data_IF_429620109204
#
_entry.id   IF_429620109204
#
_cell.length_a   1.000
_cell.length_b   1.000
_cell.length_c   1.000
_cell.angle_alpha   90.00
_cell.angle_beta   90.00
_cell.angle_gamma   90.00
#
_symmetry.space_group_name_H-M   'P 1'
#
loop_
_entity.id
_entity.type
_entity.pdbx_description
1 polymer ?
#
# COMPACT_ATOMS: atom_id res chain seq x y z
N UNK A 1 4.34 26.59 9.71
CA UNK A 1 4.30 25.66 9.69
C UNK A 1 3.32 24.16 8.96
N UNK A 2 2.67 25.25 8.46
CA UNK A 2 1.50 24.71 7.60
C UNK A 2 2.60 24.35 6.24
N UNK A 3 3.08 25.24 5.33
CA UNK A 3 3.90 24.90 4.11
C UNK A 3 4.87 23.90 3.81
N UNK A 4 5.58 24.24 5.30
CA UNK A 4 6.44 22.94 5.58
C UNK A 4 6.41 21.69 5.44
N UNK A 5 4.77 21.13 5.82
CA UNK A 5 4.17 20.25 5.81
C UNK A 5 3.94 19.58 5.10
N UNK A 6 3.43 21.18 4.14
CA UNK A 6 2.87 20.69 2.52
C UNK A 6 4.27 20.21 1.52
N UNK A 7 4.83 20.94 1.71
CA UNK A 7 6.19 20.66 0.81
C UNK A 7 7.06 19.09 1.17
N UNK A 8 6.77 18.69 2.40
CA UNK A 8 7.20 17.67 3.00
C UNK A 8 6.50 16.41 2.60
N UNK A 9 4.86 16.62 2.32
CA UNK A 9 4.22 15.59 2.10
C UNK A 9 4.18 15.82 0.66
N UNK A 10 4.08 16.59 -0.26
CA UNK A 10 4.59 16.87 -1.99
C UNK A 10 5.51 15.76 -2.10
N UNK A 11 6.76 15.97 -1.12
CA UNK A 11 8.39 15.23 -1.04
C UNK A 11 7.85 13.54 -1.06
N UNK A 12 7.29 13.27 -0.13
CA UNK A 12 6.68 12.02 0.09
C UNK A 12 5.83 11.96 -0.91
N UNK A 13 4.67 12.35 -1.38
CA UNK A 13 4.01 11.42 -2.70
C UNK A 13 5.07 11.14 -3.52
N UNK A 14 6.14 12.34 -4.02
CA UNK A 14 7.01 12.45 -5.37
C UNK A 14 7.92 11.09 -5.14
N UNK A 15 8.15 10.58 -4.13
CA UNK A 15 9.21 9.56 -3.94
C UNK A 15 8.51 8.59 -4.03
N UNK A 16 7.38 8.01 -3.65
CA UNK A 16 6.74 7.25 -3.70
C UNK A 16 6.39 6.87 -5.40
N UNK A 17 5.72 8.39 -5.75
CA UNK A 17 5.91 7.45 -7.43
C UNK A 17 7.15 7.36 -8.33
N UNK A 18 8.01 8.03 -7.35
CA UNK A 18 9.48 7.64 -7.95
C UNK A 18 9.93 6.08 -7.69
N UNK A 19 9.40 5.50 -6.61
CA UNK A 19 9.61 4.15 -6.12
C UNK A 19 8.92 3.21 -7.24
N UNK A 20 7.43 3.54 -7.47
CA UNK A 20 6.87 2.69 -8.59
C UNK A 20 7.36 3.25 -10.03
N UNK A 21 7.98 3.91 -10.47
CA UNK A 21 8.52 3.75 -11.80
C UNK A 21 10.08 3.01 -11.50
N UNK A 22 10.24 3.32 -10.44
CA UNK A 22 11.89 2.57 -10.16
C UNK A 22 11.56 1.16 -10.00
N UNK A 23 10.40 0.56 -9.90
CA UNK A 23 9.99 -1.06 -10.12
C UNK A 23 9.77 -1.36 -10.69
N UNK A 24 9.91 -0.84 -12.18
CA UNK A 24 9.94 -1.40 -13.28
C UNK A 24 10.91 -1.73 -14.05
N UNK A 25 12.67 -1.30 -13.70
CA UNK A 25 13.93 -1.36 -13.74
C UNK A 25 14.03 -2.28 -12.89
N UNK A 26 14.56 -2.34 -11.42
CA UNK A 26 15.15 -3.05 -10.55
C UNK A 26 14.88 -4.24 -10.52
N UNK A 27 13.74 -5.24 -11.34
CA UNK A 27 13.89 -6.63 -11.28
C UNK A 27 14.41 -6.84 -12.58
N UNK A 28 14.77 -6.29 -13.50
CA UNK A 28 15.73 -6.44 -15.00
C UNK A 28 17.47 -6.27 -14.77
N UNK A 29 17.66 -6.04 -13.68
CA UNK A 29 19.08 -6.15 -13.48
C UNK A 29 19.10 -7.32 -12.82
N UNK A 30 18.77 -8.27 -11.92
CA UNK A 30 18.73 -9.29 -11.16
C UNK A 30 18.26 -10.72 -12.14
N UNK A 31 17.32 -10.44 -13.35
CA UNK A 31 16.47 -11.12 -13.94
C UNK A 31 16.83 -11.15 -15.56
N UNK A 32 17.51 -11.88 -16.45
CA UNK A 32 17.70 -11.98 -17.76
C UNK A 32 16.75 -11.59 -18.10
N UNK A 33 15.62 -12.39 -18.48
CA UNK A 33 14.57 -12.38 -18.79
C UNK A 33 12.94 -11.42 -18.46
N UNK A 34 13.62 -10.77 -17.88
CA UNK A 34 12.22 -10.04 -16.86
C UNK A 34 11.36 -9.01 -18.03
N UNK A 35 10.25 -9.84 -18.22
CA UNK A 35 9.40 -8.69 -19.00
C UNK A 35 8.06 -8.29 -18.25
N UNK A 36 7.07 -7.16 -17.53
CA UNK A 36 6.48 -7.18 -17.18
C UNK A 36 4.89 -7.88 -17.08
N UNK A 37 5.10 -8.08 -18.29
CA UNK A 37 3.36 -9.41 -19.19
C UNK A 37 3.56 -10.66 -18.45
N UNK A 38 4.72 -11.40 -18.65
CA UNK A 38 5.08 -12.37 -18.65
C UNK A 38 5.25 -13.15 -16.89
N UNK A 39 5.98 -11.85 -16.29
CA UNK A 39 6.64 -12.18 -15.15
C UNK A 39 5.93 -10.71 -14.26
N UNK A 40 4.46 -10.61 -14.21
CA UNK A 40 3.86 -9.31 -13.42
C UNK A 40 4.17 -10.00 -12.04
N UNK A 41 4.00 -10.90 -11.42
CA UNK A 41 4.04 -11.62 -10.30
C UNK A 41 5.10 -11.28 -9.22
N UNK A 42 6.56 -11.52 -10.20
CA UNK A 42 7.69 -10.81 -9.74
C UNK A 42 7.78 -8.93 -9.54
N UNK A 43 7.18 -8.35 -10.67
CA UNK A 43 7.09 -7.20 -10.80
C UNK A 43 5.93 -6.78 -9.40
N UNK A 44 4.62 -7.24 -9.35
CA UNK A 44 3.98 -6.81 -8.48
C UNK A 44 5.00 -7.51 -7.05
N UNK A 45 5.27 -7.89 -6.82
CA UNK A 45 5.91 -8.30 -4.99
C UNK A 45 7.31 -7.14 -5.46
N UNK A 46 7.76 -6.24 -5.94
CA UNK A 46 8.82 -5.40 -6.53
C UNK A 46 8.54 -4.27 -5.80
N UNK A 47 7.57 -4.14 -6.57
CA UNK A 47 6.91 -2.57 -6.50
C UNK A 47 6.04 -2.55 -5.01
N UNK A 48 5.67 -3.77 -4.72
CA UNK A 48 5.65 -3.53 -3.19
C UNK A 48 6.14 -3.63 -2.13
N UNK A 49 7.39 -4.41 -2.40
CA UNK A 49 8.57 -3.95 -1.69
C UNK A 49 9.14 -2.83 -1.49
N UNK A 50 9.19 -1.89 -2.59
CA UNK A 50 9.80 -0.79 -2.48
C UNK A 50 9.00 0.82 -2.07
N UNK A 51 7.29 0.53 -2.64
CA UNK A 51 6.62 0.97 -1.79
C UNK A 51 6.38 1.15 -0.13
N UNK A 52 6.75 0.01 0.12
CA UNK A 52 6.67 -0.33 1.46
C UNK A 52 8.07 0.25 2.33
N UNK A 53 8.71 -0.19 1.88
CA UNK A 53 10.50 0.63 2.01
C UNK A 53 10.53 1.90 1.99
N UNK A 54 9.85 2.35 1.16
CA UNK A 54 9.97 4.06 1.03
C UNK A 54 8.58 4.77 1.74
N UNK A 55 7.71 4.25 2.33
CA UNK A 55 7.17 4.51 3.37
C UNK A 55 7.39 4.38 5.00
N UNK A 56 7.95 3.29 5.03
CA UNK A 56 8.54 2.95 6.29
C UNK A 56 9.87 4.51 6.56
N UNK A 57 11.03 4.09 5.65
CA UNK A 57 11.87 5.43 5.65
C UNK A 57 11.61 7.11 5.44
N UNK A 58 10.24 7.47 4.94
CA UNK A 58 9.87 8.54 5.42
C UNK A 58 9.39 8.65 6.89
N UNK A 59 8.41 7.34 7.35
CA UNK A 59 8.10 7.19 8.73
C UNK A 59 9.09 7.86 9.65
N UNK A 60 10.21 6.89 9.38
CA UNK A 60 11.35 7.44 10.34
C UNK A 60 12.39 8.20 10.18
N UNK A 61 12.09 9.26 8.79
CA UNK A 61 12.73 10.51 8.56
C UNK A 61 12.16 11.63 9.32
N UNK A 62 10.77 11.84 9.20
CA UNK A 62 9.54 12.62 9.27
C UNK A 62 9.23 12.46 10.24
N UNK A 63 9.03 11.43 11.03
CA UNK A 63 8.23 10.87 12.38
C UNK A 63 7.49 12.22 12.63
N UNK A 64 6.19 11.85 11.93
CA UNK A 64 4.78 12.93 12.09
C UNK A 64 4.54 12.44 13.86
N UNK A 65 4.74 11.10 13.86
CA UNK A 65 4.22 11.21 15.93
C UNK A 65 5.66 11.32 16.08
N UNK A 66 6.20 11.94 17.12
CA UNK A 66 7.11 11.93 18.20
C UNK A 66 7.15 11.00 19.01
N UNK A 67 7.70 10.10 19.51
CA UNK A 67 6.94 9.16 20.78
C UNK A 67 7.44 9.94 21.98
N UNK A 68 6.53 10.04 22.66
CA UNK A 68 6.99 11.00 24.01
C UNK A 68 7.59 10.37 24.99
N UNK A 69 7.98 9.32 24.82
CA UNK A 69 8.66 8.54 25.76
C UNK A 69 9.81 7.39 25.10
N UNK A 70 10.99 7.51 25.88
CA UNK A 70 11.81 6.45 26.13
C UNK A 70 11.16 4.66 25.89
N UNK A 71 10.68 4.05 24.63
CA UNK A 71 10.00 2.88 24.90
C UNK A 71 11.16 1.54 24.67
N UNK A 72 11.18 1.00 25.59
CA UNK A 72 11.71 -0.33 25.83
C UNK A 72 11.86 -0.65 24.23
N UNK A 73 12.78 -1.86 23.72
CA UNK A 73 12.86 -2.61 22.85
C UNK A 73 11.76 -3.78 22.35
N UNK A 74 11.66 -3.71 23.62
CA UNK A 74 10.12 -4.95 23.54
C UNK A 74 9.35 -4.27 23.15
N UNK A 75 8.84 -2.90 23.63
CA UNK A 75 7.14 -2.16 23.20
C UNK A 75 7.73 -2.16 21.63
N UNK A 76 8.83 -1.35 20.88
CA UNK A 76 9.22 -1.38 19.49
C UNK A 76 8.63 -2.70 18.72
N UNK A 77 9.16 -4.17 19.38
CA UNK A 77 9.25 -4.83 18.87
C UNK A 77 7.09 -5.58 18.74
N UNK A 78 6.91 -5.27 19.62
CA UNK A 78 5.52 -5.80 19.88
C UNK A 78 4.35 -4.83 18.90
N UNK A 79 5.14 -3.21 18.80
CA UNK A 79 4.72 -2.61 17.81
C UNK A 79 4.51 -2.85 16.37
N UNK A 80 6.12 -3.66 15.95
CA UNK A 80 6.15 -3.94 14.01
C UNK A 80 5.52 -5.46 14.24
N UNK A 81 5.05 -6.18 14.89
CA UNK A 81 4.80 -7.48 15.45
C UNK A 81 2.94 -7.35 14.79
N UNK A 82 2.38 -6.05 15.67
CA UNK A 82 1.44 -5.60 15.31
C UNK A 82 1.02 -5.10 14.49
N UNK A 83 1.79 -4.43 13.60
CA UNK A 83 2.03 -3.75 12.17
C UNK A 83 2.04 -4.95 11.45
N UNK A 84 2.49 -5.46 11.18
CA UNK A 84 2.59 -6.87 10.08
C UNK A 84 1.09 -7.34 10.44
N UNK A 85 0.94 -7.97 11.84
CA UNK A 85 -0.27 -8.75 11.52
C UNK A 85 -1.94 -7.67 11.35
N UNK A 86 -1.85 -6.75 11.18
CA UNK A 86 -2.47 -5.78 10.88
C UNK A 86 -2.37 -5.56 9.08
N UNK A 87 -1.54 -5.68 8.60
CA UNK A 87 -0.91 -5.92 7.24
C UNK A 87 -1.48 -6.94 6.28
N UNK A 88 -1.31 -7.76 7.28
CA UNK A 88 -1.19 -9.80 6.81
C UNK A 88 -2.94 -9.77 7.02
N UNK A 89 -3.74 -9.50 7.63
CA UNK A 89 -5.22 -9.34 8.10
C UNK A 89 -5.77 -8.47 6.62
N UNK A 90 -5.22 -7.58 6.36
CA UNK A 90 -5.97 -6.35 5.71
C UNK A 90 -5.59 -7.10 3.89
N UNK A 91 -4.47 -8.14 3.97
CA UNK A 91 -4.28 -8.58 2.50
C UNK A 91 -5.55 -9.79 2.32
N UNK A 92 -5.52 -10.51 3.45
CA UNK A 92 -6.13 -11.89 3.43
C UNK A 92 -8.09 -11.26 3.29
N UNK A 93 -8.17 -10.17 3.69
CA UNK A 93 -9.67 -9.34 4.30
C UNK A 93 -9.42 -9.14 2.76
N UNK A 94 -8.31 -8.12 1.76
CA UNK A 94 -9.01 -8.22 0.33
C UNK A 94 -8.95 -9.08 -0.63
N UNK A 95 -7.95 -10.33 -0.02
CA UNK A 95 -8.00 -11.26 -0.92
C UNK A 95 -9.63 -12.05 -1.50
N UNK A 96 -10.20 -12.31 0.21
CA UNK A 96 -11.77 -12.32 -0.04
C UNK A 96 -12.37 -11.66 -0.22
N UNK A 97 -12.46 -10.74 -0.38
CA UNK A 97 -13.10 -9.33 -1.24
C UNK A 97 -13.11 -9.97 -2.82
N UNK A 98 -11.94 -9.71 -3.09
CA UNK A 98 -11.63 -10.05 -4.37
C UNK A 98 -12.02 -11.66 -5.15
N UNK A 99 -11.87 -12.32 -4.58
CA UNK A 99 -12.68 -13.61 -4.89
C UNK A 99 -14.25 -13.61 -4.43
N UNK A 100 -14.68 -12.97 -3.83
CA UNK A 100 -16.23 -12.49 -3.67
C UNK A 100 -17.25 -11.80 -4.80
N UNK A 101 -15.92 -11.07 -5.46
CA UNK A 101 -16.45 -9.70 -6.58
C UNK A 101 -16.08 -10.86 -7.92
N UNK A 102 -15.55 -12.59 -8.09
CA UNK A 102 -15.49 -13.45 -9.33
C UNK A 102 -14.18 -13.64 -9.51
N UNK A 103 -12.74 -13.10 -8.70
CA UNK A 103 -11.76 -13.57 -8.91
C UNK A 103 -11.74 -15.28 -8.68
N UNK A 104 -10.97 -15.77 -9.54
CA UNK A 104 -10.92 -17.23 -9.17
C UNK A 104 -10.23 -17.98 -7.94
N UNK A 105 -10.47 -18.81 -7.49
CA UNK A 105 -9.90 -19.17 -6.19
C UNK A 105 -9.23 -20.47 -5.95
N UNK A 106 -8.61 -20.71 -7.14
CA UNK A 106 -7.83 -22.08 -7.48
C UNK A 106 -6.84 -22.00 -8.36
N UNK A 107 -7.04 -21.66 -9.58
CA UNK A 107 -6.58 -21.35 -10.29
C UNK A 107 -5.60 -20.02 -10.95
N UNK A 108 -5.89 -19.15 -10.22
CA UNK A 108 -5.16 -17.50 -10.05
C UNK A 108 -4.71 -17.17 -9.07
N UNK A 109 -5.08 -18.11 -8.03
CA UNK A 109 -4.82 -17.61 -6.12
C UNK A 109 -3.51 -16.19 -6.10
N UNK A 110 -2.36 -16.91 -6.52
CA UNK A 110 -1.18 -16.09 -6.36
C UNK A 110 -0.80 -15.23 -7.01
N UNK A 111 -1.90 -14.37 -8.01
CA UNK A 111 -2.06 -13.58 -8.64
C UNK A 111 -3.44 -12.68 -7.76
N UNK A 112 -4.36 -13.21 -7.58
CA UNK A 112 -5.57 -12.21 -6.72
C UNK A 112 -4.80 -12.06 -5.31
N UNK A 113 -4.37 -13.19 -4.87
CA UNK A 113 -3.62 -12.49 -3.39
C UNK A 113 -2.59 -11.36 -3.87
N UNK A 114 -1.70 -11.90 -4.48
CA UNK A 114 -0.14 -10.44 -4.83
C UNK A 114 -1.38 -9.19 -4.93
N UNK A 115 -2.50 -9.50 -6.00
CA UNK A 115 -3.24 -8.22 -6.37
C UNK A 115 -3.56 -7.71 -4.66
N UNK A 116 -4.41 -8.50 -3.87
CA UNK A 116 -4.82 -8.13 -2.53
C UNK A 116 -3.19 -7.38 -1.72
N UNK A 117 -2.09 -7.80 -1.64
CA UNK A 117 -0.89 -7.40 -1.05
C UNK A 117 -0.42 -5.91 -1.97
N UNK A 118 -0.60 -5.88 -2.98
CA UNK A 118 -0.19 -4.31 -3.56
C UNK A 118 -1.29 -3.53 -2.74
N UNK A 119 -2.44 -3.35 -3.34
CA UNK A 119 -3.99 -2.73 -2.76
C UNK A 119 -3.27 -2.54 -1.07
N UNK A 120 -3.24 -3.31 -0.41
CA UNK A 120 -2.74 -3.18 1.06
C UNK A 120 -1.98 -2.66 0.83
N UNK A 121 -1.13 -2.35 0.40
CA UNK A 121 0.72 -1.40 0.62
C UNK A 121 0.25 -0.03 0.43
N UNK A 122 -0.50 0.12 -0.53
CA UNK A 122 -1.20 1.68 -0.71
C UNK A 122 -1.83 1.96 0.18
N UNK A 123 -2.80 1.12 0.79
CA UNK A 123 -3.92 1.44 1.81
C UNK A 123 -3.60 1.47 2.96
N UNK A 124 -3.36 0.19 3.66
CA UNK A 124 -2.81 -0.24 4.66
C UNK A 124 -1.14 -0.13 5.35
N UNK A 125 -0.25 0.54 4.49
CA UNK A 125 1.22 0.43 4.97
C UNK A 125 1.01 2.25 5.54
N UNK A 126 0.54 3.08 4.54
CA UNK A 126 0.70 4.35 4.69
C UNK A 126 -0.19 4.84 6.04
N UNK A 127 -1.52 3.99 6.56
CA UNK A 127 -2.06 4.35 7.59
C UNK A 127 -1.16 3.42 8.76
N UNK A 128 -0.58 2.32 8.99
CA UNK A 128 0.16 1.92 9.89
C UNK A 128 1.52 2.99 10.01
N UNK A 129 1.93 3.42 9.34
CA UNK A 129 3.02 4.11 9.27
C UNK A 129 2.54 5.45 10.23
N UNK A 130 1.30 6.44 9.67
CA UNK A 130 1.00 7.41 10.35
C UNK A 130 0.44 7.73 11.83
N UNK A 131 -0.76 6.63 11.75
CA UNK A 131 -1.55 6.21 12.69
C UNK A 131 -1.41 4.89 13.64
N UNK A 132 -0.08 4.47 13.34
CA UNK A 132 0.06 2.91 14.28
C UNK A 132 -0.46 1.58 14.00
N UNK A 133 -1.04 0.73 14.83
CA UNK A 133 -1.95 -0.09 14.73
C UNK A 133 -3.41 0.43 15.89
N UNK A 134 -3.76 1.53 15.35
CA UNK A 134 -4.57 2.15 16.41
C UNK A 134 -5.76 2.25 16.04
N UNK A 135 -6.71 1.15 15.67
CA UNK A 135 -7.64 1.14 15.41
C UNK A 135 -8.90 2.03 14.98
N UNK A 136 -9.31 2.44 16.62
CA UNK A 136 -9.64 3.72 17.04
C UNK A 136 -9.49 5.00 15.95
N UNK A 137 -7.89 5.06 15.73
CA UNK A 137 -7.50 6.62 15.02
C UNK A 137 -8.24 6.42 13.51
N UNK A 138 -8.09 5.15 13.33
CA UNK A 138 -8.47 4.84 11.70
C UNK A 138 -9.95 5.14 11.58
N UNK A 139 -10.29 4.30 12.61
CA UNK A 139 -12.23 4.73 12.02
C UNK A 139 -12.31 6.02 12.44
N UNK A 140 -11.86 6.99 13.16
CA UNK A 140 -11.60 8.53 13.64
C UNK A 140 -11.66 8.58 11.94
N UNK A 141 -10.33 9.08 10.95
CA UNK A 141 -9.68 9.39 10.46
C UNK A 141 -10.71 8.97 9.09
N UNK A 142 -10.96 7.66 9.07
CA UNK A 142 -12.02 7.66 8.34
C UNK A 142 -13.20 7.76 8.43
N UNK A 143 -14.17 9.01 9.25
CA UNK A 143 -15.50 9.55 9.44
C UNK A 143 -15.65 10.34 8.88
N UNK A 144 -16.80 11.19 8.77
CA UNK A 144 -17.14 12.45 8.08
C UNK A 144 -16.36 12.84 9.04
N UNK A 145 -15.71 14.16 8.77
CA UNK A 145 -14.72 15.31 9.27
C UNK A 145 -14.12 14.91 10.64
N UNK A 146 -13.54 13.43 10.40
CA UNK A 146 -12.99 12.99 11.43
C UNK A 146 -10.86 13.14 11.03
N UNK A 147 -10.75 13.74 10.07
CA UNK A 147 -9.35 14.65 10.09
C UNK A 147 -8.94 15.36 10.26
N UNK A 148 -8.02 15.08 11.34
CA UNK A 148 -7.47 16.51 11.93
C UNK A 148 -6.00 17.05 11.47
N UNK A 149 -5.23 16.85 10.34
CA UNK A 149 -4.32 17.07 9.47
C UNK A 149 -4.09 16.61 7.94
N UNK A 150 -3.25 17.61 7.76
CA UNK A 150 -3.01 17.42 6.11
C UNK A 150 -2.78 15.94 5.85
N UNK A 151 -1.64 15.43 6.89
CA UNK A 151 -1.30 14.18 6.38
C UNK A 151 -2.47 12.71 6.38
N UNK A 152 -3.14 13.64 7.36
CA UNK A 152 -4.37 12.28 7.68
C UNK A 152 -5.47 12.57 6.80
N UNK A 153 -5.71 13.75 5.86
CA UNK A 153 -6.03 14.05 4.67
C UNK A 153 -5.80 12.92 3.62
N UNK A 154 -4.46 13.44 3.20
CA UNK A 154 -3.42 12.90 2.25
C UNK A 154 -3.96 11.73 2.47
N UNK A 155 -4.07 10.40 3.17
CA UNK A 155 -3.99 9.13 3.74
C UNK A 155 -5.37 8.32 2.92
N UNK A 156 -6.52 9.19 3.57
CA UNK A 156 -8.08 9.49 2.93
C UNK A 156 -7.66 9.26 1.52
N UNK A 157 -7.30 10.56 1.15
CA UNK A 157 -7.37 10.52 -0.91
C UNK A 157 -6.25 9.69 -1.60
N UNK A 158 -5.53 9.06 -0.95
CA UNK A 158 -4.11 8.02 -1.29
C UNK A 158 -5.19 6.50 -1.25
N UNK A 159 -5.60 6.41 -0.17
CA UNK A 159 -6.77 5.18 -0.02
C UNK A 159 -7.54 5.49 -0.40
N UNK A 160 -8.63 6.29 -1.02
CA UNK A 160 -9.71 6.10 -1.85
C UNK A 160 -9.53 6.36 -3.35
N UNK A 161 -8.01 6.92 -3.91
CA UNK A 161 -7.59 6.79 -4.89
C UNK A 161 -6.91 5.45 -5.89
N UNK A 162 -6.95 4.79 -4.57
CA UNK A 162 -5.66 3.26 -4.72
C UNK A 162 -7.34 2.00 -5.40
N UNK A 163 -8.06 2.33 -4.14
CA UNK A 163 -9.40 1.64 -5.00
C UNK A 163 -10.09 2.19 -5.77
N UNK A 164 -10.06 3.36 -6.40
CA UNK A 164 -10.76 3.63 -7.63
C UNK A 164 -10.17 3.36 -8.79
N UNK A 165 -8.33 3.65 -8.27
CA UNK A 165 -7.34 3.43 -9.49
C UNK A 165 -7.29 1.31 -9.67
N UNK A 166 -7.31 0.73 -8.63
CA UNK A 166 -7.67 -0.62 -8.49
C UNK A 166 -8.99 -0.70 -9.84
N UNK A 167 -9.87 -0.34 -9.40
CA UNK A 167 -11.08 -0.48 -10.27
C UNK A 167 -11.03 0.14 -11.91
N UNK A 168 -10.82 1.25 -12.00
CA UNK A 168 -10.82 1.33 -13.03
C UNK A 168 -9.57 0.88 -14.14
N UNK A 169 -8.39 0.16 -13.06
CA UNK A 169 -7.49 -0.60 -13.73
C UNK A 169 -8.21 -2.06 -14.56
N UNK A 170 -9.40 -2.15 -14.16
CA UNK A 170 -10.35 -3.38 -14.35
C UNK A 170 -10.89 -3.07 -15.37
N UNK A 171 -11.04 -1.59 -16.40
CA UNK A 171 -11.78 -1.03 -17.74
C UNK A 171 -11.39 -1.76 -18.62
N UNK A 172 -9.93 -2.00 -19.19
CA UNK A 172 -9.64 -2.74 -20.32
C UNK A 172 -10.15 -4.37 -20.43
N UNK A 173 -10.38 -5.04 -19.26
CA UNK A 173 -10.98 -6.45 -19.27
C UNK A 173 -12.08 -6.43 -20.21
N UNK A 174 -13.02 -5.66 -20.13
CA UNK A 174 -14.05 -6.03 -21.52
C UNK A 174 -13.92 -5.67 -22.90
N UNK A 175 -12.73 -4.87 -22.98
CA UNK A 175 -12.09 -4.85 -24.48
C UNK A 175 -11.01 -5.78 -24.80
N UNK A 176 -10.68 -6.87 -24.35
CA UNK A 176 -9.85 -7.87 -24.49
C UNK A 176 -10.54 -9.42 -24.97
N UNK A 177 -11.84 -8.88 -25.44
CA UNK A 177 -12.81 -10.23 -25.99
C UNK A 177 -12.15 -10.91 -26.48
N UNK A 178 -11.01 -11.48 -26.49
CA UNK A 178 -10.56 -12.78 -27.44
C UNK A 178 -9.60 -13.59 -26.39
N UNK A 179 -9.89 -13.68 -25.16
CA UNK A 179 -8.66 -14.12 -24.05
C UNK A 179 -9.25 -14.86 -23.44
N UNK A 180 -8.31 -16.01 -22.89
CA UNK A 180 -8.66 -16.62 -21.72
C UNK A 180 -9.06 -16.61 -20.73
N UNK A 181 -9.26 -15.60 -20.29
CA UNK A 181 -9.16 -15.47 -18.35
C UNK A 181 -10.65 -14.59 -18.56
N UNK A 182 -11.18 -14.33 -19.60
CA UNK A 182 -12.94 -14.55 -19.20
C UNK A 182 -13.53 -15.37 -18.79
#
# INVERSE_FOLDING_TARGET
MKDTDIKRLLYTNLLCVFSIFLSFFIPSFFLDNFSILETHLTWLCTCSALVTGVNLLLYLVVKPNVPSRRSSLSHKVTRVLKCCMYFLMSCVFLHIIFVLYGAPLIELVLETFLFAVILSTFTTVPCLCLLGPNLKAWLRVFSRNGVTSIWENSLQITTISSFIGAWLGAFPIPLDWERPWQ
#
